data_IF_022749259426
#
_entry.id   IF_022749259426
#
_cell.length_a   1.000
_cell.length_b   1.000
_cell.length_c   1.000
_cell.angle_alpha   90.00
_cell.angle_beta   90.00
_cell.angle_gamma   90.00
#
_symmetry.space_group_name_H-M   'P 1'
#
loop_
_entity.id
_entity.type
_entity.pdbx_description
1 polymer ?
#
# COMPACT_ATOMS: atom_id res chain seq x y z
N UNK A 1 -31.13 16.99 34.72
CA UNK A 1 -32.81 15.12 34.60
C UNK A 1 -31.30 14.06 34.61
N UNK A 2 -31.13 13.42 35.76
CA UNK A 2 -31.25 12.35 35.93
C UNK A 2 -31.15 11.25 34.87
N UNK A 3 -30.47 10.52 34.40
CA UNK A 3 -30.56 9.47 33.30
C UNK A 3 -29.44 8.11 33.49
N UNK A 4 -30.66 7.00 34.20
CA UNK A 4 -29.73 5.77 34.45
C UNK A 4 -28.35 5.51 34.83
N UNK A 5 -28.06 5.29 36.34
CA UNK A 5 -26.85 4.76 36.68
C UNK A 5 -26.79 3.34 36.94
N UNK A 6 -27.59 2.51 36.07
CA UNK A 6 -27.01 1.16 36.69
C UNK A 6 -26.47 0.51 35.46
N UNK A 7 -25.17 0.19 35.23
CA UNK A 7 -24.26 -0.75 34.63
C UNK A 7 -25.04 -1.83 33.76
N UNK A 8 -25.58 -1.73 32.39
CA UNK A 8 -26.03 -2.95 31.97
C UNK A 8 -24.95 -3.98 31.83
N UNK A 9 -24.99 -5.15 32.04
CA UNK A 9 -23.81 -5.61 32.06
C UNK A 9 -23.82 -6.75 30.84
N UNK A 10 -23.74 -6.59 29.81
CA UNK A 10 -23.32 -7.60 28.42
C UNK A 10 -23.23 -8.82 29.37
N UNK A 11 -24.25 -9.87 28.14
CA UNK A 11 -23.61 -11.12 29.47
C UNK A 11 -21.89 -11.32 29.10
N UNK A 12 -21.30 -11.11 27.98
CA UNK A 12 -19.41 -10.80 28.30
C UNK A 12 -19.01 -10.24 29.45
N UNK A 13 -19.79 -8.89 29.63
CA UNK A 13 -19.11 -8.39 31.10
C UNK A 13 -19.26 -8.88 32.22
N UNK A 14 -20.40 -9.69 32.20
CA UNK A 14 -20.88 -11.02 33.33
C UNK A 14 -19.71 -11.90 33.23
N UNK A 15 -19.67 -12.49 32.75
CA UNK A 15 -18.14 -13.36 32.95
C UNK A 15 -17.05 -13.20 33.15
N UNK A 16 -16.51 -11.75 32.40
CA UNK A 16 -15.36 -10.98 33.12
C UNK A 16 -15.63 -10.59 34.42
N UNK A 17 -16.67 -9.95 34.58
CA UNK A 17 -16.83 -9.91 36.41
C UNK A 17 -16.63 -11.05 37.78
N UNK A 18 -17.34 -12.04 37.06
CA UNK A 18 -17.45 -13.23 37.74
C UNK A 18 -15.66 -13.91 37.52
N UNK A 19 -15.14 -14.22 36.03
CA UNK A 19 -13.43 -14.39 36.34
C UNK A 19 -12.76 -13.30 37.49
N UNK A 20 -13.02 -12.07 37.49
CA UNK A 20 -12.45 -11.07 38.00
C UNK A 20 -12.49 -11.39 39.58
N UNK A 21 -13.67 -11.65 40.10
CA UNK A 21 -13.98 -11.93 41.22
C UNK A 21 -13.53 -13.52 41.94
N UNK A 22 -13.29 -14.41 40.81
CA UNK A 22 -13.00 -15.63 41.27
C UNK A 22 -11.33 -15.10 40.94
N UNK A 23 -10.37 -14.23 40.76
CA UNK A 23 -9.02 -13.83 40.97
C UNK A 23 -8.98 -13.22 42.34
N UNK A 24 -9.96 -12.84 42.45
CA UNK A 24 -10.03 -11.95 44.16
C UNK A 24 -9.85 -12.77 45.31
N UNK A 25 -10.77 -13.97 44.93
CA UNK A 25 -10.87 -15.02 45.94
C UNK A 25 -9.30 -16.13 45.91
N UNK A 26 -9.03 -15.60 45.16
CA UNK A 26 -7.38 -16.66 45.00
C UNK A 26 -6.42 -15.62 45.10
N UNK A 27 -6.57 -14.32 44.59
CA UNK A 27 -5.34 -13.82 45.63
C UNK A 27 -5.39 -13.68 47.14
N UNK A 28 -6.40 -13.31 47.70
CA UNK A 28 -7.29 -13.41 49.02
C UNK A 28 -6.41 -14.95 49.76
N UNK A 29 -6.84 -16.03 49.23
CA UNK A 29 -6.23 -17.12 49.69
C UNK A 29 -4.69 -17.26 49.55
N UNK A 30 -4.66 -17.25 48.44
CA UNK A 30 -3.04 -17.37 48.27
C UNK A 30 -2.00 -15.96 48.77
N UNK A 31 -2.22 -14.94 49.30
CA UNK A 31 -2.06 -14.12 50.08
C UNK A 31 -1.41 -14.79 51.82
N UNK A 32 -2.44 -15.78 52.18
CA UNK A 32 -2.51 -16.78 52.80
C UNK A 32 -1.35 -17.69 53.27
N UNK A 33 -1.44 -18.37 52.06
CA UNK A 33 0.00 -18.98 51.71
C UNK A 33 0.94 -18.89 51.48
N UNK A 34 1.18 -17.33 50.61
CA UNK A 34 2.50 -16.71 50.91
C UNK A 34 3.23 -16.29 51.78
N UNK A 35 1.86 -15.79 53.28
CA UNK A 35 2.34 -15.51 54.42
C UNK A 35 3.37 -16.31 55.06
N UNK A 36 2.61 -17.71 55.37
CA UNK A 36 2.84 -18.88 56.04
C UNK A 36 3.62 -19.79 54.96
N UNK A 37 4.51 -19.45 53.99
CA UNK A 37 5.46 -20.36 53.18
C UNK A 37 4.75 -21.89 52.88
N UNK A 38 3.49 -21.50 52.54
CA UNK A 38 2.51 -22.54 52.23
C UNK A 38 1.85 -23.76 53.20
N UNK A 39 2.31 -23.53 54.49
CA UNK A 39 1.73 -24.47 55.93
C UNK A 39 1.09 -23.16 56.49
N UNK A 40 0.09 -23.07 56.25
CA UNK A 40 -1.07 -21.78 56.83
C UNK A 40 -1.35 -22.76 58.68
N UNK A 41 -1.30 -22.27 59.05
CA UNK A 41 -2.34 -23.47 61.02
C UNK A 41 -3.77 -22.98 60.65
N UNK A 42 -4.31 -23.73 60.92
CA UNK A 42 -5.55 -24.07 60.86
C UNK A 42 -6.63 -22.98 61.10
N UNK A 43 -6.11 -22.45 62.18
CA UNK A 43 -6.86 -20.91 62.91
C UNK A 43 -7.00 -19.82 61.69
N UNK A 44 -5.86 -19.44 61.31
CA UNK A 44 -5.66 -19.01 60.29
C UNK A 44 -6.49 -19.15 58.72
N UNK A 45 -7.08 -20.53 58.27
CA UNK A 45 -7.64 -21.21 57.73
C UNK A 45 -8.51 -20.88 57.53
N UNK A 46 -9.56 -20.67 58.63
CA UNK A 46 -10.77 -20.13 59.15
C UNK A 46 -10.90 -19.02 59.48
N UNK A 47 -9.99 -18.05 59.54
CA UNK A 47 -9.94 -16.72 59.48
C UNK A 47 -10.01 -16.57 58.06
N UNK A 48 -9.05 -16.99 57.08
CA UNK A 48 -9.31 -16.45 55.85
C UNK A 48 -10.58 -16.93 55.31
N UNK A 49 -11.24 -18.08 55.07
CA UNK A 49 -12.85 -18.41 54.45
C UNK A 49 -13.65 -17.23 55.05
N UNK A 50 -13.60 -16.93 56.39
CA UNK A 50 -15.06 -16.01 57.50
C UNK A 50 -14.45 -14.61 56.55
N UNK A 51 -13.21 -14.33 56.47
CA UNK A 51 -12.98 -12.87 55.72
C UNK A 51 -13.29 -13.19 54.36
N UNK A 52 -13.21 -13.65 53.94
CA UNK A 52 -13.51 -13.89 52.28
C UNK A 52 -14.85 -13.38 51.88
N UNK A 53 -15.92 -13.73 52.87
CA UNK A 53 -17.58 -13.46 52.81
C UNK A 53 -17.73 -12.32 52.88
N UNK A 54 -16.49 -11.21 53.08
CA UNK A 54 -16.96 -9.64 53.67
C UNK A 54 -15.71 -8.73 52.39
N UNK A 55 -14.74 -9.45 52.05
CA UNK A 55 -13.60 -9.31 50.97
C UNK A 55 -14.41 -9.06 49.57
N UNK A 56 -15.13 -10.30 49.15
CA UNK A 56 -15.36 -10.45 47.78
C UNK A 56 -16.93 -9.29 47.23
N UNK A 57 -17.34 -9.03 48.61
CA UNK A 57 -18.64 -8.30 47.86
C UNK A 57 -18.18 -6.39 47.98
N UNK A 58 -16.90 -6.21 48.99
CA UNK A 58 -16.36 -5.32 49.13
C UNK A 58 -15.57 -4.92 47.12
N UNK A 59 -14.34 -5.73 47.19
CA UNK A 59 -14.05 -5.99 45.97
C UNK A 59 -14.86 -5.56 44.57
N UNK A 60 -16.02 -6.84 44.89
CA UNK A 60 -16.99 -6.68 43.44
C UNK A 60 -17.64 -5.20 43.51
N UNK A 61 -18.13 -4.91 44.40
CA UNK A 61 -18.40 -3.62 44.18
C UNK A 61 -17.72 -2.70 43.70
N UNK A 62 -16.32 -2.43 44.74
CA UNK A 62 -15.46 -1.36 44.18
C UNK A 62 -15.25 -1.69 42.23
N UNK A 63 -14.55 -2.76 41.96
CA UNK A 63 -14.56 -3.38 40.69
C UNK A 63 -15.75 -2.57 39.40
N UNK A 64 -17.13 -3.10 40.09
CA UNK A 64 -18.59 -2.56 39.17
C UNK A 64 -18.28 -1.28 39.39
N UNK A 65 -17.83 -0.42 40.09
CA UNK A 65 -17.99 1.08 39.91
C UNK A 65 -16.92 1.73 39.21
N UNK A 66 -15.61 0.75 39.21
CA UNK A 66 -14.62 1.53 39.00
C UNK A 66 -14.86 1.37 37.32
N UNK A 67 -15.36 1.46 36.75
CA UNK A 67 -15.55 1.82 35.13
C UNK A 67 -14.64 0.46 34.65
N UNK A 68 -14.23 -0.21 35.06
CA UNK A 68 -13.72 -1.84 33.89
C UNK A 68 -14.07 -2.34 33.51
N UNK A 69 -15.25 -2.49 33.24
CA UNK A 69 -16.32 -3.05 32.66
C UNK A 69 -16.87 -2.50 31.37
N UNK A 70 -16.61 -1.32 31.23
CA UNK A 70 -17.06 -0.49 30.55
C UNK A 70 -16.73 -0.65 29.18
N UNK A 71 -15.69 -0.69 28.97
CA UNK A 71 -14.36 -0.91 27.85
C UNK A 71 -14.30 -2.31 26.78
N UNK A 72 -14.06 -2.47 25.83
CA UNK A 72 -13.84 -3.49 24.71
C UNK A 72 -12.55 -3.76 25.42
N UNK A 73 -11.87 -5.06 25.83
CA UNK A 73 -11.34 -5.25 26.19
C UNK A 73 -9.76 -5.75 24.97
N UNK A 74 -10.24 -5.10 23.73
CA UNK A 74 -9.46 -5.21 22.80
C UNK A 74 -8.68 -3.89 23.00
N UNK A 75 -9.05 -2.57 23.45
CA UNK A 75 -7.91 -1.87 23.87
C UNK A 75 -7.24 -1.52 25.11
N UNK A 76 -7.17 -2.78 25.71
CA UNK A 76 -6.49 -2.68 27.17
C UNK A 76 -5.27 -2.32 27.06
N UNK A 77 -4.91 -1.08 27.40
CA UNK A 77 -4.17 0.08 27.62
C UNK A 77 -3.20 0.56 28.57
N UNK A 78 -2.15 1.08 28.74
CA UNK A 78 -1.71 1.29 30.05
C UNK A 78 -2.90 2.16 30.87
N UNK A 79 -3.79 3.02 30.64
CA UNK A 79 -4.77 3.53 31.43
C UNK A 79 -5.38 2.14 32.19
N UNK A 80 -6.03 1.47 31.29
CA UNK A 80 -6.45 -0.03 32.19
C UNK A 80 -5.75 -0.60 33.40
N UNK A 81 -4.59 -0.73 33.05
CA UNK A 81 -3.48 -1.10 34.38
C UNK A 81 -3.41 -0.42 35.60
N UNK A 82 -3.61 1.24 35.33
CA UNK A 82 -3.93 2.13 35.85
C UNK A 82 -5.47 2.05 36.77
N UNK A 83 -6.29 1.61 36.06
CA UNK A 83 -7.79 1.80 36.68
C UNK A 83 -7.99 0.80 37.59
N UNK A 84 -6.94 -0.44 36.85
CA UNK A 84 -7.21 -1.79 37.78
C UNK A 84 -6.69 -0.77 39.46
N UNK A 85 -5.17 -0.82 39.21
CA UNK A 85 -4.40 -0.84 40.21
C UNK A 85 -5.35 0.80 41.51
N UNK A 86 -6.12 1.52 40.73
CA UNK A 86 -6.69 2.34 41.62
C UNK A 86 -8.01 1.67 42.09
N UNK A 87 -8.59 1.16 41.35
CA UNK A 87 -9.57 0.35 42.17
C UNK A 87 -9.05 -0.71 43.17
N UNK A 88 -7.98 -1.29 42.72
CA UNK A 88 -7.63 -2.29 43.52
C UNK A 88 -7.22 -1.53 45.46
N UNK A 89 -6.49 -0.38 44.90
CA UNK A 89 -5.68 -0.19 46.30
C UNK A 89 -7.00 0.81 47.11
N UNK A 90 -8.18 1.06 46.24
CA UNK A 90 -9.24 1.77 46.70
C UNK A 90 -9.73 0.67 48.04
N UNK A 91 -10.46 -0.78 47.14
CA UNK A 91 -10.67 -1.53 47.77
C UNK A 91 -10.04 -1.94 48.90
N UNK A 92 -8.35 -2.62 48.90
CA UNK A 92 -7.40 -3.04 49.77
C UNK A 92 -7.78 -2.14 51.11
N UNK A 93 -7.79 -0.72 50.99
CA UNK A 93 -7.72 0.37 51.65
C UNK A 93 -9.22 0.43 52.69
N UNK A 94 -10.47 -0.23 51.85
CA UNK A 94 -11.48 -0.70 52.61
C UNK A 94 -11.49 -1.06 53.09
N UNK A 95 -11.06 -2.56 52.48
CA UNK A 95 -10.97 -4.02 53.81
C UNK A 95 -10.43 -3.71 54.87
N UNK A 96 -9.15 -3.08 54.75
CA UNK A 96 -8.20 -2.89 56.16
C UNK A 96 -9.28 -1.50 56.98
N UNK A 97 -9.83 -0.90 56.45
CA UNK A 97 -10.26 -0.01 57.49
C UNK A 97 -11.62 -0.87 58.14
N UNK A 98 -12.41 -1.66 57.32
CA UNK A 98 -13.31 -2.72 57.69
C UNK A 98 -12.80 -3.83 58.54
N UNK A 99 -11.57 -4.08 58.62
CA UNK A 99 -11.28 -5.11 59.21
C UNK A 99 -10.63 -4.67 60.65
N UNK A 100 -10.16 -3.06 60.51
CA UNK A 100 -9.74 -2.25 61.58
C UNK A 100 -11.33 -2.31 62.76
N UNK A 101 -12.25 -2.02 62.14
CA UNK A 101 -13.18 -1.84 62.89
C UNK A 101 -14.03 -2.61 63.51
N UNK A 102 -13.95 -3.92 62.67
CA UNK A 102 -14.37 -5.20 63.15
C UNK A 102 -13.90 -5.72 64.51
N UNK A 103 -12.82 -5.24 64.89
CA UNK A 103 -11.78 -5.47 66.18
C UNK A 103 -12.10 -7.29 66.05
N UNK A 104 -12.17 -7.84 64.95
CA UNK A 104 -11.81 -9.22 64.97
C UNK A 104 -10.18 -9.91 65.44
N UNK A 105 -10.72 -10.63 66.87
CA UNK A 105 -9.91 -11.57 67.77
C UNK A 105 -8.79 -12.05 66.88
N UNK A 106 -9.37 -12.32 65.83
CA UNK A 106 -7.86 -13.19 64.79
C UNK A 106 -8.29 -12.21 63.61
N UNK A 107 -7.45 -10.99 63.43
CA UNK A 107 -7.27 -10.12 62.26
C UNK A 107 -6.62 -10.84 61.05
N UNK A 108 -6.81 -10.80 59.95
CA UNK A 108 -5.87 -10.88 59.13
C UNK A 108 -4.52 -10.51 59.44
N UNK A 109 -3.27 -10.91 59.25
CA UNK A 109 -2.36 -10.77 59.25
C UNK A 109 -1.48 -9.10 58.54
N UNK A 110 -1.57 -8.13 58.87
CA UNK A 110 -0.95 -6.90 58.47
C UNK A 110 -0.02 -7.15 56.92
N UNK A 111 0.43 -8.12 57.08
CA UNK A 111 1.20 -8.53 55.53
C UNK A 111 -0.03 -8.98 54.26
N UNK A 112 -0.50 -9.96 55.19
CA UNK A 112 -1.48 -10.77 54.11
C UNK A 112 -2.57 -9.24 53.20
N UNK A 113 -2.82 -8.31 53.94
CA UNK A 113 -3.50 -6.89 53.74
C UNK A 113 -2.60 -6.48 52.45
N UNK A 114 -1.28 -6.48 52.65
CA UNK A 114 -0.62 -5.36 51.49
C UNK A 114 0.27 -6.86 50.20
N UNK A 115 -0.08 -8.00 50.73
CA UNK A 115 -0.10 -9.10 50.24
C UNK A 115 -0.81 -8.86 49.15
N UNK A 116 -2.20 -9.05 49.40
CA UNK A 116 -3.63 -9.49 48.10
C UNK A 116 -3.66 -8.59 47.24
N UNK A 117 -3.59 -6.91 47.53
CA UNK A 117 -3.78 -6.16 46.66
C UNK A 117 -2.48 -6.31 45.62
N UNK A 118 -1.11 -6.69 45.89
CA UNK A 118 -0.35 -6.66 45.41
C UNK A 118 -0.07 -8.05 44.47
N UNK A 119 -1.03 -9.06 44.42
CA UNK A 119 -0.96 -11.03 43.93
C UNK A 119 -2.46 -10.14 42.97
N UNK A 120 -3.34 -9.28 43.46
CA UNK A 120 -4.44 -9.11 42.79
C UNK A 120 -4.16 -8.66 41.25
N UNK A 121 -3.32 -7.10 41.65
CA UNK A 121 -2.97 -6.41 40.69
C UNK A 121 -2.03 -6.84 39.30
N UNK A 122 -1.18 -7.88 40.04
CA UNK A 122 -0.36 -8.40 39.35
C UNK A 122 -0.99 -9.70 38.47
N UNK A 123 -1.86 -10.20 39.12
CA UNK A 123 -2.54 -11.54 38.49
C UNK A 123 -3.67 -10.89 37.28
N UNK A 124 -4.55 -9.68 37.84
CA UNK A 124 -5.85 -9.40 36.98
C UNK A 124 -4.79 -8.78 35.70
N UNK A 125 -3.67 -8.00 35.84
CA UNK A 125 -3.18 -7.12 35.07
C UNK A 125 -2.42 -8.26 33.75
N UNK A 126 -1.97 -9.16 34.45
CA UNK A 126 -1.54 -10.35 34.31
C UNK A 126 -2.58 -10.99 32.98
N UNK A 127 -3.39 -11.78 33.88
CA UNK A 127 -4.25 -11.87 32.56
C UNK A 127 -4.83 -11.25 31.43
N UNK A 128 -5.26 -10.09 32.20
CA UNK A 128 -5.79 -9.28 30.50
C UNK A 128 -4.45 -8.63 29.77
N UNK A 129 -3.09 -8.64 29.92
CA UNK A 129 -2.09 -8.66 29.16
C UNK A 129 -1.68 -10.16 28.48
N UNK A 130 -2.07 -10.89 29.08
CA UNK A 130 -2.08 -11.90 28.62
C UNK A 130 -3.47 -12.32 26.90
N UNK A 131 -4.62 -12.20 27.16
CA UNK A 131 -5.55 -12.42 26.76
C UNK A 131 -5.20 -11.54 25.80
N UNK A 132 -4.85 -10.35 25.84
CA UNK A 132 -4.20 -9.19 24.72
C UNK A 132 -3.40 -10.10 23.82
N UNK A 133 -1.95 -10.36 24.55
CA UNK A 133 -1.19 -10.88 23.53
C UNK A 133 -1.87 -12.01 22.56
N UNK A 134 -2.75 -12.86 22.81
CA UNK A 134 -3.25 -14.37 22.44
C UNK A 134 -4.09 -13.71 21.58
N UNK A 135 -4.98 -12.81 21.84
CA UNK A 135 -6.00 -11.58 21.00
C UNK A 135 -4.81 -11.06 19.67
N UNK A 136 -4.14 -10.73 20.12
CA UNK A 136 -3.22 -9.87 19.18
C UNK A 136 -2.90 -11.21 17.91
N UNK A 137 -2.14 -12.02 18.78
CA UNK A 137 -1.82 -13.23 17.65
C UNK A 137 -2.75 -13.65 16.78
N UNK A 138 -4.22 -13.83 17.72
CA UNK A 138 -5.39 -14.34 16.92
C UNK A 138 -5.72 -13.49 15.88
N UNK A 139 -5.41 -12.04 16.17
CA UNK A 139 -6.08 -10.89 15.08
C UNK A 139 -5.14 -11.48 14.14
N UNK A 140 -3.70 -11.01 14.43
CA UNK A 140 -2.71 -11.11 13.52
C UNK A 140 -2.69 -12.85 12.38
N UNK A 141 -3.67 -13.64 12.92
CA UNK A 141 -3.77 -15.29 12.43
C UNK A 141 -4.87 -14.89 11.24
N UNK A 142 -5.97 -13.88 11.79
CA UNK A 142 -7.38 -14.22 11.30
C UNK A 142 -7.52 -13.04 10.36
N UNK A 143 -6.81 -12.14 10.26
CA UNK A 143 -6.85 -10.65 9.27
C UNK A 143 -5.57 -11.00 8.34
N UNK A 144 -4.75 -11.99 8.81
CA UNK A 144 -4.23 -12.76 7.31
C UNK A 144 -4.63 -13.58 6.30
N UNK A 145 -5.87 -14.07 6.53
CA UNK A 145 -6.78 -14.73 5.77
C UNK A 145 -7.72 -14.20 4.42
N UNK A 146 -8.08 -12.83 4.47
CA UNK A 146 -8.82 -12.41 3.14
C UNK A 146 -7.96 -11.45 2.51
N UNK A 147 -7.06 -10.85 2.86
CA UNK A 147 -5.85 -10.34 1.65
C UNK A 147 -5.06 -11.38 0.34
N UNK A 148 -4.97 -10.91 -0.78
CA UNK A 148 -4.09 -11.66 -1.84
C UNK A 148 -2.84 -11.49 -1.24
N UNK A 149 -1.77 -12.65 -1.42
CA UNK A 149 -0.94 -12.90 -0.81
C UNK A 149 0.33 -11.96 -1.60
N UNK A 150 0.88 -11.13 -1.08
CA UNK A 150 1.89 -10.20 -2.23
C UNK A 150 3.11 -10.21 -1.49
N UNK A 151 4.50 -11.10 -2.45
CA UNK A 151 5.49 -10.49 -2.00
C UNK A 151 6.08 -9.15 -2.48
N UNK A 152 6.84 -8.38 -1.53
CA UNK A 152 7.84 -7.31 -1.84
C UNK A 152 9.23 -7.35 -2.22
N UNK A 153 9.19 -7.16 -3.49
CA UNK A 153 11.18 -7.17 -4.01
C UNK A 153 11.70 -5.28 -3.71
N UNK A 154 12.35 -5.81 -2.13
CA UNK A 154 12.97 -4.77 -1.74
C UNK A 154 12.72 -4.42 -0.15
N UNK A 155 13.58 -5.01 0.87
CA UNK A 155 13.46 -4.77 1.96
C UNK A 155 13.91 -3.31 2.60
N UNK A 156 14.52 -2.58 2.05
CA UNK A 156 14.57 -0.99 2.15
C UNK A 156 13.64 0.15 2.79
N UNK A 157 13.60 1.19 2.78
CA UNK A 157 13.13 1.99 3.36
C UNK A 157 11.60 2.18 3.14
N UNK A 158 11.71 2.43 1.42
CA UNK A 158 10.20 1.45 0.94
C UNK A 158 9.66 0.60 0.97
N UNK A 159 10.32 -0.25 1.35
CA UNK A 159 9.29 -1.67 1.07
C UNK A 159 9.11 -1.57 2.94
N UNK A 160 9.81 -1.23 3.88
CA UNK A 160 9.60 -0.89 5.42
C UNK A 160 8.11 -0.07 4.76
N UNK A 161 8.11 0.87 4.44
CA UNK A 161 7.03 1.83 4.31
C UNK A 161 5.38 1.50 3.56
N UNK A 162 5.73 0.44 2.46
CA UNK A 162 5.10 -0.23 1.70
C UNK A 162 4.31 -1.74 2.84
N UNK A 163 5.00 -2.07 3.88
CA UNK A 163 4.23 -2.97 4.60
C UNK A 163 3.62 -2.76 5.67
N UNK A 164 3.91 -1.16 6.01
CA UNK A 164 2.98 -0.98 7.01
C UNK A 164 1.84 -0.16 6.12
N UNK A 165 1.70 0.44 5.16
CA UNK A 165 0.39 0.60 4.10
C UNK A 165 -0.34 -0.75 3.81
N UNK A 166 0.47 -1.68 3.66
CA UNK A 166 -0.35 -3.10 3.60
C UNK A 166 -0.98 -3.98 4.99
N UNK A 167 -0.20 -3.27 5.88
CA UNK A 167 -0.85 -3.86 6.82
C UNK A 167 -2.28 -3.30 7.55
N UNK A 168 -3.07 -1.93 6.88
CA UNK A 168 -4.17 -1.38 6.77
C UNK A 168 -5.30 -1.19 5.85
N UNK A 169 -4.80 -2.52 4.90
CA UNK A 169 -5.37 -2.90 3.69
C UNK A 169 -6.15 -4.37 3.99
N UNK A 170 -7.59 -4.12 3.46
CA UNK A 170 -7.97 -5.62 3.16
C UNK A 170 -7.61 -6.45 2.29
N UNK A 171 -7.41 -5.88 1.12
CA UNK A 171 -7.25 -6.55 -0.36
C UNK A 171 -6.00 -7.64 -0.38
N UNK A 172 -4.61 -6.68 0.49
CA UNK A 172 -3.59 -7.55 0.37
C UNK A 172 -2.92 -7.80 1.20
N UNK A 173 -2.04 -9.01 1.08
CA UNK A 173 -1.17 -9.47 2.36
C UNK A 173 0.24 -9.93 2.45
N UNK A 174 1.19 -9.51 2.80
CA UNK A 174 2.53 -9.24 2.93
C UNK A 174 3.11 -10.66 3.49
N UNK A 175 3.12 -12.01 1.68
CA UNK A 175 3.68 -12.78 1.88
C UNK A 175 5.32 -13.27 2.78
N UNK A 176 6.27 -12.11 2.13
CA UNK A 176 7.12 -11.75 2.72
C UNK A 176 8.12 -10.90 1.93
N UNK A 177 9.38 -10.72 2.25
CA UNK A 177 10.38 -9.91 1.24
C UNK A 177 11.23 -10.22 1.07
N UNK A 178 12.21 -10.11 -0.09
CA UNK A 178 13.12 -10.64 -0.74
C UNK A 178 13.93 -9.49 -1.24
N UNK A 179 15.35 -9.61 -1.06
CA UNK A 179 16.07 -8.66 -1.00
C UNK A 179 17.62 -9.15 -1.61
N UNK A 180 18.47 -8.41 -2.53
CA UNK A 180 19.61 -8.82 -2.71
C UNK A 180 20.75 -8.78 -1.72
N UNK A 181 20.53 -8.09 -0.66
CA UNK A 181 21.64 -7.42 0.19
C UNK A 181 21.07 -8.83 1.27
N UNK A 182 21.89 -9.80 0.99
CA UNK A 182 22.66 -11.01 1.86
C UNK A 182 22.85 -10.69 3.39
N UNK A 183 22.93 -9.70 3.66
CA UNK A 183 23.01 -8.98 4.89
C UNK A 183 21.28 -9.08 5.90
N UNK A 184 20.49 -8.60 5.02
CA UNK A 184 19.08 -8.75 5.54
C UNK A 184 18.42 -9.63 5.23
N UNK A 185 18.85 -10.94 4.98
CA UNK A 185 17.97 -12.17 4.75
C UNK A 185 17.91 -13.22 6.56
N UNK A 186 16.76 -13.43 6.54
CA UNK A 186 16.38 -14.01 7.76
C UNK A 186 15.95 -13.25 8.50
N UNK A 187 16.40 -11.75 8.43
CA UNK A 187 15.87 -10.81 9.33
C UNK A 187 14.33 -10.47 9.08
N UNK A 188 13.88 -9.76 10.19
CA UNK A 188 12.30 -9.10 10.03
C UNK A 188 12.21 -7.68 9.52
N UNK A 189 10.84 -7.45 9.14
CA UNK A 189 10.99 -6.02 9.25
C UNK A 189 9.41 -6.01 9.09
N UNK A 190 9.04 -5.11 10.58
CA UNK A 190 7.76 -4.79 10.88
C UNK A 190 6.45 -6.43 11.10
N UNK A 191 7.51 -7.53 11.37
CA UNK A 191 6.40 -8.89 11.42
C UNK A 191 6.94 -9.56 10.27
N UNK A 192 7.66 -9.03 9.26
CA UNK A 192 7.56 -10.09 7.85
C UNK A 192 9.12 -10.17 8.10
N UNK A 193 9.03 -11.57 7.67
CA UNK A 193 10.93 -12.07 6.75
C UNK A 193 11.28 -11.56 5.70
N UNK A 194 12.48 -11.22 5.71
CA UNK A 194 13.18 -11.58 4.53
C UNK A 194 13.52 -12.76 4.01
N UNK A 195 12.90 -12.97 3.14
CA UNK A 195 12.84 -14.51 2.39
C UNK A 195 14.33 -15.16 1.65
N UNK A 196 14.76 -14.21 0.89
CA UNK A 196 16.09 -14.29 0.21
C UNK A 196 16.21 -13.04 -0.97
N UNK A 197 16.98 -13.84 -1.58
CA UNK A 197 17.13 -13.12 -2.99
C UNK A 197 15.90 -12.51 -4.08
N UNK A 198 15.99 -11.91 -4.44
CA UNK A 198 15.35 -12.19 -6.02
C UNK A 198 15.47 -13.52 -6.72
N UNK A 199 16.40 -13.45 -7.00
CA UNK A 199 16.45 -14.86 -7.46
C UNK A 199 15.01 -16.11 -7.18
N UNK A 200 15.03 -16.25 -5.80
CA UNK A 200 13.91 -16.84 -4.87
C UNK A 200 12.74 -17.20 -5.25
N UNK A 201 12.30 -15.59 -5.88
CA UNK A 201 10.74 -15.35 -6.67
C UNK A 201 10.45 -16.59 -6.94
N UNK A 202 10.31 -17.12 -7.66
CA UNK A 202 9.77 -18.31 -8.33
C UNK A 202 9.61 -19.51 -7.55
N UNK A 203 10.43 -19.89 -6.70
CA UNK A 203 10.32 -21.04 -5.92
C UNK A 203 9.55 -20.38 -4.60
N UNK A 204 9.75 -18.86 -4.32
CA UNK A 204 9.03 -18.85 -3.08
C UNK A 204 7.33 -18.07 -3.33
N UNK A 205 6.94 -17.91 -4.73
CA UNK A 205 6.00 -17.55 -5.37
C UNK A 205 4.65 -18.72 -5.44
N UNK A 206 5.48 -19.56 -5.63
CA UNK A 206 4.78 -20.98 -5.65
C UNK A 206 4.55 -21.87 -4.46
N UNK A 207 5.60 -21.72 -3.15
CA UNK A 207 5.74 -22.32 -2.29
C UNK A 207 4.52 -21.18 -1.42
N UNK A 208 4.29 -19.72 -1.36
CA UNK A 208 3.54 -19.53 -0.31
C UNK A 208 2.21 -18.60 -1.51
N UNK A 209 2.22 -19.41 -2.24
CA UNK A 209 1.11 -19.35 -2.95
C UNK A 209 0.56 -17.68 -4.10
N UNK A 210 1.44 -17.15 -4.09
CA UNK A 210 1.32 -15.87 -4.46
C UNK A 210 1.50 -15.93 -6.02
N UNK A 211 0.38 -15.02 -6.41
CA UNK A 211 0.16 -14.40 -7.67
C UNK A 211 0.65 -13.01 -8.03
N UNK A 212 1.29 -11.94 -6.75
CA UNK A 212 1.47 -10.86 -7.25
C UNK A 212 2.62 -11.00 -6.32
N UNK A 213 3.60 -9.22 -7.02
CA UNK A 213 4.87 -8.58 -6.29
C UNK A 213 4.68 -7.50 -6.46
N UNK A 214 5.71 -6.98 -5.21
CA UNK A 214 5.79 -5.25 -5.82
C UNK A 214 7.13 -5.17 -5.64
N UNK A 215 7.45 -4.65 -6.50
CA UNK A 215 9.01 -3.97 -6.57
C UNK A 215 8.85 -2.98 -5.90
N UNK A 216 9.13 -2.56 -4.95
CA UNK A 216 9.74 -1.44 -3.78
C UNK A 216 10.95 -0.85 -3.57
N UNK A 217 12.02 -0.90 -4.79
CA UNK A 217 12.97 -0.24 -4.84
C UNK A 217 13.32 1.04 -5.60
N UNK A 218 12.48 1.88 -4.99
CA UNK A 218 12.01 3.28 -6.63
C UNK A 218 13.74 3.99 -6.10
N UNK A 219 14.85 3.84 -5.56
CA UNK A 219 16.21 4.42 -5.50
C UNK A 219 16.92 3.39 -6.50
N UNK A 220 16.36 2.07 -6.97
CA UNK A 220 17.02 1.45 -7.95
C UNK A 220 17.55 1.60 -8.89
N UNK A 221 18.80 1.52 -9.27
CA UNK A 221 18.94 1.89 -11.09
C UNK A 221 17.74 1.12 -11.69
N UNK A 222 18.13 1.59 -12.95
CA UNK A 222 17.22 1.36 -14.33
C UNK A 222 17.43 -0.10 -14.03
N UNK A 223 18.42 -0.76 -14.46
CA UNK A 223 19.05 -2.20 -14.44
C UNK A 223 18.06 -3.01 -13.17
N UNK A 224 18.15 -2.71 -12.14
CA UNK A 224 17.54 -3.32 -11.27
C UNK A 224 16.25 -3.42 -11.10
N UNK A 225 15.81 -2.86 -11.66
CA UNK A 225 14.16 -2.45 -11.65
C UNK A 225 13.98 -3.03 -12.77
N UNK A 226 14.47 -3.35 -13.83
CA UNK A 226 14.05 -4.04 -15.10
C UNK A 226 14.33 -5.29 -14.58
N UNK A 227 15.37 -6.12 -13.95
CA UNK A 227 15.93 -7.21 -13.88
C UNK A 227 14.62 -7.64 -12.81
N UNK A 228 14.14 -6.59 -11.74
CA UNK A 228 13.01 -7.97 -10.65
C UNK A 228 11.59 -7.43 -11.67
N UNK A 229 11.76 -6.83 -12.58
CA UNK A 229 10.41 -7.27 -13.48
C UNK A 229 10.17 -8.17 -14.22
N UNK A 230 11.27 -8.44 -14.68
CA UNK A 230 11.96 -9.29 -15.42
C UNK A 230 11.57 -10.92 -14.68
N UNK A 231 12.17 -10.66 -13.55
CA UNK A 231 11.92 -11.88 -12.63
C UNK A 231 10.71 -11.93 -12.70
N UNK A 232 9.87 -10.99 -11.82
CA UNK A 232 8.17 -11.45 -11.88
C UNK A 232 7.49 -12.10 -12.54
N UNK A 233 7.67 -11.73 -14.36
CA UNK A 233 7.23 -12.29 -15.66
C UNK A 233 7.86 -13.65 -15.99
N UNK A 234 8.93 -14.10 -15.55
CA UNK A 234 9.72 -15.56 -15.26
C UNK A 234 9.05 -16.12 -14.43
N UNK A 235 8.76 -15.73 -13.21
CA UNK A 235 8.09 -16.35 -11.92
C UNK A 235 6.41 -16.76 -12.67
N UNK A 236 5.75 -15.70 -13.26
CA UNK A 236 4.74 -15.71 -13.85
C UNK A 236 3.67 -14.99 -12.84
N UNK A 237 4.46 -14.18 -12.31
CA UNK A 237 3.26 -13.61 -11.42
C UNK A 237 3.45 -12.01 -11.51
N UNK A 238 1.86 -11.33 -10.68
CA UNK A 238 1.53 -10.04 -11.62
C UNK A 238 2.49 -9.04 -10.89
N UNK A 239 3.56 -8.71 -11.67
CA UNK A 239 4.31 -7.47 -10.85
C UNK A 239 3.73 -6.58 -11.06
N UNK A 240 3.94 -5.58 -10.04
CA UNK A 240 3.79 -4.09 -9.89
C UNK A 240 4.66 -3.49 -9.02
N UNK A 241 5.03 -2.36 -9.30
CA UNK A 241 5.87 -1.72 -9.05
C UNK A 241 5.76 -0.18 -8.26
N UNK A 242 6.53 0.46 -7.56
CA UNK A 242 6.62 1.66 -6.86
C UNK A 242 7.52 2.53 -7.94
N UNK A 243 6.71 3.94 -8.24
CA UNK A 243 7.56 4.28 -9.41
C UNK A 243 8.66 5.25 -8.41
N UNK A 244 9.82 5.41 -9.31
CA UNK A 244 10.84 5.97 -8.92
C UNK A 244 10.62 7.55 -7.92
N UNK A 245 11.62 7.91 -7.22
CA UNK A 245 11.04 8.80 -6.35
C UNK A 245 11.24 10.61 -6.84
N UNK A 246 11.63 10.52 -7.79
CA UNK A 246 11.09 11.92 -8.41
C UNK A 246 9.74 12.44 -8.14
N UNK A 247 9.17 10.89 -8.95
CA UNK A 247 7.53 10.89 -9.26
C UNK A 247 7.01 10.73 -7.36
N UNK A 248 7.28 10.29 -6.76
CA UNK A 248 6.38 10.71 -5.16
C UNK A 248 6.61 11.92 -4.61
N UNK A 249 5.24 12.10 -4.23
CA UNK A 249 4.67 13.41 -3.67
C UNK A 249 5.24 12.98 -2.34
N UNK A 250 5.94 14.12 -2.13
CA UNK A 250 6.64 14.24 -0.58
C UNK A 250 7.63 12.72 -0.45
N UNK A 251 8.03 12.12 -1.16
CA UNK A 251 9.27 10.86 -1.42
C UNK A 251 8.94 10.12 -0.21
N UNK A 252 7.09 9.99 0.06
CA UNK A 252 6.75 8.60 0.80
C UNK A 252 6.12 7.73 -0.19
N UNK A 253 6.05 6.29 0.04
CA UNK A 253 5.31 5.69 -0.85
C UNK A 253 4.12 5.23 -0.14
N UNK A 254 2.45 5.01 -0.63
CA UNK A 254 1.83 5.01 -0.80
C UNK A 254 1.38 3.67 -1.26
N UNK A 255 -0.11 3.60 -0.75
CA UNK A 255 -0.45 2.15 -1.57
C UNK A 255 -1.29 2.82 -2.88
N UNK A 256 -1.78 4.09 -3.10
CA UNK A 256 -1.84 4.51 -4.47
C UNK A 256 -0.77 4.97 -5.13
N UNK A 257 -0.21 4.58 -5.15
CA UNK A 257 1.29 4.85 -6.03
C UNK A 257 2.19 3.30 -6.45
N UNK A 258 1.27 2.68 -6.07
CA UNK A 258 1.36 1.16 -6.51
C UNK A 258 0.75 0.62 -8.05
N UNK A 259 1.35 0.70 -9.37
CA UNK A 259 1.05 0.74 -10.85
C UNK A 259 1.75 -0.34 -11.00
N UNK A 260 1.04 -1.14 -11.85
CA UNK A 260 1.25 -1.99 -12.65
C UNK A 260 2.54 -1.72 -13.46
N UNK A 261 3.31 -2.72 -14.14
CA UNK A 261 4.49 -2.61 -15.11
C UNK A 261 4.16 -2.32 -16.22
N UNK A 262 4.63 -1.34 -16.44
CA UNK A 262 4.75 -0.27 -18.02
C UNK A 262 5.79 -0.65 -18.54
N UNK A 263 5.58 -0.68 -19.68
CA UNK A 263 6.83 -0.72 -21.39
C UNK A 263 7.75 0.34 -20.55
N UNK A 264 7.76 1.14 -20.27
CA UNK A 264 8.59 2.08 -19.75
C UNK A 264 9.82 1.91 -18.71
N UNK A 265 9.22 0.69 -17.81
CA UNK A 265 9.55 0.17 -16.60
C UNK A 265 10.63 -1.14 -17.14
N UNK A 266 10.32 -1.61 -18.49
CA UNK A 266 10.63 -2.60 -18.90
C UNK A 266 11.88 -1.97 -20.12
N UNK A 267 11.89 -0.93 -20.47
CA UNK A 267 13.03 -0.76 -21.09
C UNK A 267 14.49 0.25 -20.69
N UNK A 268 14.47 0.34 -19.10
CA UNK A 268 15.88 0.36 -18.35
C UNK A 268 16.52 1.36 -18.44
N UNK A 269 16.18 2.73 -18.98
CA UNK A 269 16.42 3.83 -19.72
C UNK A 269 16.41 5.15 -19.16
N UNK A 270 17.15 5.91 -18.82
CA UNK A 270 16.56 7.47 -18.33
C UNK A 270 16.28 8.14 -19.59
N UNK A 271 15.12 8.70 -18.93
CA UNK A 271 14.62 10.20 -19.84
C UNK A 271 15.62 10.66 -20.62
N UNK A 272 15.11 10.68 -21.71
CA UNK A 272 16.27 12.01 -22.28
C UNK A 272 15.30 13.09 -22.07
N UNK A 273 16.02 14.42 -21.54
CA UNK A 273 15.73 15.30 -21.08
C UNK A 273 15.56 16.27 -22.56
N UNK A 274 14.90 16.61 -23.52
CA UNK A 274 15.31 17.39 -24.77
C UNK A 274 15.00 18.93 -24.58
N UNK A 275 16.01 19.79 -24.62
CA UNK A 275 16.44 20.79 -24.12
C UNK A 275 15.26 22.13 -25.44
N UNK A 276 14.05 22.47 -24.20
CA UNK A 276 12.63 22.35 -24.54
C UNK A 276 12.90 23.92 -25.68
N UNK A 277 13.60 24.82 -25.38
CA UNK A 277 13.74 26.16 -26.10
C UNK A 277 13.75 26.23 -27.47
N UNK A 278 15.06 25.30 -28.06
CA UNK A 278 15.86 25.04 -29.42
C UNK A 278 14.42 24.58 -30.13
N UNK A 279 13.08 23.27 -29.90
CA UNK A 279 12.59 22.91 -30.44
C UNK A 279 11.41 24.26 -30.29
N UNK A 280 10.94 24.51 -28.98
CA UNK A 280 9.96 25.57 -29.55
C UNK A 280 10.32 26.66 -30.49
N UNK A 281 11.71 26.97 -30.29
CA UNK A 281 11.95 27.59 -31.99
C UNK A 281 11.49 27.70 -33.04
N UNK A 282 11.86 25.75 -33.47
CA UNK A 282 11.75 25.06 -34.70
C UNK A 282 10.04 25.24 -34.78
N UNK A 283 9.47 25.09 -33.74
CA UNK A 283 7.80 24.79 -33.97
C UNK A 283 7.05 25.43 -33.71
N UNK A 284 7.00 26.73 -33.08
CA UNK A 284 5.64 27.44 -32.63
C UNK A 284 5.78 28.41 -33.53
N UNK A 285 4.95 29.18 -33.53
CA UNK A 285 4.07 29.83 -34.51
C UNK A 285 4.08 29.38 -36.58
N UNK A 286 4.52 28.08 -36.59
CA UNK A 286 4.82 27.54 -37.94
C UNK A 286 3.73 26.79 -38.34
N UNK A 287 3.54 26.58 -39.94
CA UNK A 287 3.02 25.57 -40.60
C UNK A 287 4.01 23.95 -40.21
N UNK A 288 3.09 23.24 -39.72
CA UNK A 288 4.07 21.96 -39.58
C UNK A 288 3.16 20.75 -40.25
N UNK A 289 3.47 20.09 -41.35
CA UNK A 289 2.54 19.05 -41.93
C UNK A 289 3.48 17.72 -41.72
N UNK A 290 2.37 16.40 -40.69
CA UNK A 290 2.65 14.86 -40.04
C UNK A 290 1.76 14.31 -41.36
N UNK A 291 2.61 13.35 -42.03
CA UNK A 291 2.14 12.59 -43.09
C UNK A 291 1.58 10.87 -42.04
N UNK A 292 0.52 10.24 -42.23
CA UNK A 292 0.51 8.86 -40.94
C UNK A 292 0.05 9.78 -39.91
N UNK A 293 -0.56 10.75 -39.93
CA UNK A 293 -0.81 11.40 -38.75
C UNK A 293 -2.02 10.59 -37.74
N UNK A 294 -2.35 9.53 -38.26
CA UNK A 294 -3.57 9.06 -37.05
C UNK A 294 -3.02 7.39 -37.09
N UNK A 295 -1.71 7.24 -36.87
CA UNK A 295 -1.22 6.21 -36.69
C UNK A 295 -0.11 6.51 -35.28
N UNK A 296 0.33 5.61 -34.65
CA UNK A 296 0.73 5.41 -33.23
C UNK A 296 2.04 6.46 -33.25
N UNK A 297 2.65 6.94 -34.13
CA UNK A 297 3.49 7.68 -34.06
C UNK A 297 3.25 9.06 -34.18
N UNK A 298 2.51 8.94 -35.52
CA UNK A 298 2.15 10.55 -36.14
C UNK A 298 1.19 11.27 -35.14
N UNK A 299 0.43 10.46 -34.70
CA UNK A 299 -0.63 10.56 -33.41
C UNK A 299 -0.36 11.57 -32.21
N UNK A 300 1.10 10.76 -31.72
CA UNK A 300 1.97 11.26 -30.63
C UNK A 300 3.36 12.55 -30.76
N UNK A 301 3.23 12.39 -32.18
CA UNK A 301 3.83 13.22 -32.76
C UNK A 301 3.42 14.57 -32.84
N UNK A 302 1.75 14.62 -33.55
CA UNK A 302 0.84 15.58 -33.15
C UNK A 302 0.63 16.27 -31.90
N UNK A 303 0.73 15.33 -30.71
CA UNK A 303 0.35 15.66 -29.58
C UNK A 303 1.44 16.20 -29.01
N UNK A 304 2.84 16.24 -29.56
CA UNK A 304 4.24 16.72 -29.03
C UNK A 304 4.24 18.40 -29.06
N UNK A 305 4.19 18.30 -30.86
CA UNK A 305 4.23 19.82 -31.67
C UNK A 305 3.00 20.43 -30.89
N UNK A 306 1.94 20.08 -31.05
CA UNK A 306 0.75 21.03 -30.55
C UNK A 306 1.12 21.50 -28.93
N UNK A 307 2.05 20.99 -28.27
CA UNK A 307 2.44 21.50 -26.87
C UNK A 307 3.72 23.19 -26.89
N UNK A 308 3.96 23.29 -28.73
CA UNK A 308 4.39 24.47 -28.63
C UNK A 308 4.52 25.48 -29.33
N UNK A 309 2.64 25.25 -29.33
CA UNK A 309 1.79 26.32 -30.14
C UNK A 309 2.46 26.68 -31.52
N UNK A 310 2.24 25.50 -32.51
CA UNK A 310 2.43 25.76 -34.30
C UNK A 310 1.37 26.91 -34.59
N UNK A 311 1.90 27.91 -35.70
CA UNK A 311 0.76 28.28 -36.60
C UNK A 311 -0.37 27.51 -36.74
N UNK A 312 -0.32 26.47 -37.21
CA UNK A 312 -1.03 25.06 -37.64
C UNK A 312 -0.35 24.01 -37.67
N UNK A 313 -1.12 22.86 -37.37
CA UNK A 313 -1.00 21.44 -37.87
C UNK A 313 -1.77 21.13 -39.00
N UNK A 314 -0.94 20.27 -40.18
CA UNK A 314 -1.74 19.40 -40.89
C UNK A 314 -1.69 18.14 -40.76
N UNK A 315 -2.76 17.59 -40.80
CA UNK A 315 -2.62 16.24 -40.60
C UNK A 315 -2.84 15.32 -41.89
N UNK A 316 -2.05 14.81 -42.69
CA UNK A 316 -2.55 13.95 -43.80
C UNK A 316 -2.36 12.26 -43.32
N UNK A 317 -3.33 11.42 -43.63
CA UNK A 317 -3.62 10.37 -43.31
C UNK A 317 -4.61 9.70 -44.43
N UNK A 318 -3.76 7.97 -44.70
CA UNK A 318 -4.94 7.34 -45.82
C UNK A 318 -6.21 6.69 -45.05
N UNK A 319 -6.33 6.32 -43.38
CA UNK A 319 -7.64 5.75 -42.78
C UNK A 319 -8.22 6.79 -42.16
N UNK A 320 -9.57 7.28 -43.04
CA UNK A 320 -10.35 7.88 -42.88
C UNK A 320 -11.08 7.73 -41.22
N UNK A 321 -10.85 6.54 -40.15
CA UNK A 321 -10.99 6.52 -39.24
C UNK A 321 -9.84 7.08 -38.34
N UNK A 322 -8.81 6.39 -38.59
CA UNK A 322 -7.68 7.43 -38.01
C UNK A 322 -7.54 8.48 -37.76
N UNK A 323 -7.65 9.15 -39.12
CA UNK A 323 -8.09 11.13 -39.40
C UNK A 323 -8.94 11.62 -38.25
N UNK A 324 -10.56 10.75 -38.40
CA UNK A 324 -11.46 11.18 -37.87
C UNK A 324 -10.86 11.48 -36.23
N UNK A 325 -11.04 9.95 -35.79
CA UNK A 325 -10.46 10.09 -34.12
C UNK A 325 -9.15 11.05 -34.05
N UNK A 326 -8.44 11.63 -34.53
CA UNK A 326 -7.33 12.30 -34.55
C UNK A 326 -7.92 13.38 -33.94
N UNK A 327 -8.63 13.84 -35.29
CA UNK A 327 -8.69 15.19 -35.24
C UNK A 327 -10.22 15.52 -34.15
N UNK A 328 -11.22 14.32 -33.83
CA UNK A 328 -12.11 14.81 -32.52
C UNK A 328 -11.37 15.00 -31.49
N UNK A 329 -9.92 13.88 -30.98
CA UNK A 329 -9.27 14.58 -29.83
C UNK A 329 -8.70 15.70 -29.82
N UNK A 330 -8.12 16.24 -30.87
CA UNK A 330 -7.31 17.44 -31.02
C UNK A 330 -8.79 19.03 -30.81
N UNK A 331 -10.13 18.38 -31.56
CA UNK A 331 -11.22 19.64 -30.96
C UNK A 331 -11.25 19.70 -29.25
N UNK A 332 -11.43 18.40 -28.82
CA UNK A 332 -11.33 18.45 -27.53
C UNK A 332 -10.34 18.71 -26.40
N UNK A 333 -8.57 18.53 -26.82
CA UNK A 333 -7.59 18.58 -26.12
C UNK A 333 -7.05 19.83 -26.65
N UNK A 334 -6.83 20.44 -27.67
CA UNK A 334 -5.94 21.19 -27.87
C UNK A 334 -6.75 22.42 -29.03
N UNK A 335 -7.80 23.00 -28.16
CA UNK A 335 -8.60 23.99 -28.97
C UNK A 335 -7.89 25.44 -29.53
N UNK A 336 -6.80 25.84 -28.85
CA UNK A 336 -5.97 27.00 -29.54
C UNK A 336 -5.32 26.64 -30.79
N UNK A 337 -4.99 24.94 -31.11
CA UNK A 337 -4.24 24.92 -31.87
C UNK A 337 -4.96 24.90 -33.30
N UNK A 338 -4.64 25.01 -34.30
CA UNK A 338 -5.84 25.57 -35.86
C UNK A 338 -5.04 24.01 -36.70
N UNK A 339 -5.88 23.02 -36.93
CA UNK A 339 -5.80 21.86 -37.33
C UNK A 339 -6.48 21.99 -38.95
N UNK A 340 -5.78 21.67 -39.56
CA UNK A 340 -6.12 20.91 -41.05
C UNK A 340 -5.94 19.51 -41.36
N UNK A 341 -7.45 18.44 -41.17
CA UNK A 341 -7.36 17.00 -41.37
C UNK A 341 -7.46 16.88 -43.05
N UNK A 342 -6.31 16.03 -43.25
CA UNK A 342 -6.71 15.94 -45.13
C UNK A 342 -6.28 14.34 -44.83
N UNK A 343 -7.14 13.58 -45.87
CA UNK A 343 -7.09 12.65 -46.67
C UNK A 343 -6.15 12.85 -47.68
N UNK A 344 -4.80 11.63 -47.70
CA UNK A 344 -4.25 11.28 -48.19
C UNK A 344 -3.29 9.99 -48.41
N UNK A 345 -2.85 9.30 -49.45
CA UNK A 345 -1.85 8.80 -49.48
C UNK A 345 -0.55 8.93 -49.86
N UNK A 346 0.47 9.21 -49.02
CA UNK A 346 1.99 9.34 -49.73
C UNK A 346 2.70 8.48 -50.85
N UNK A 347 1.69 7.66 -51.39
CA UNK A 347 2.36 7.51 -52.72
C UNK A 347 1.73 7.82 -53.64
N UNK A 348 0.62 8.79 -53.60
CA UNK A 348 0.00 9.67 -54.70
C UNK A 348 0.86 11.17 -54.94
N UNK A 349 1.98 11.13 -55.38
CA UNK A 349 2.49 12.27 -56.38
C UNK A 349 1.89 13.18 -55.79
N UNK A 350 0.70 13.52 -57.29
CA UNK A 350 -0.13 14.30 -56.83
C UNK A 350 -0.85 15.12 -55.76
N UNK A 351 -1.45 14.46 -55.44
CA UNK A 351 -2.16 15.05 -54.04
C UNK A 351 -1.08 15.42 -52.96
N UNK A 352 0.18 14.41 -52.34
CA UNK A 352 1.05 15.70 -51.70
C UNK A 352 1.49 16.48 -52.14
N UNK A 353 2.14 16.78 -53.61
CA UNK A 353 2.37 17.85 -54.17
C UNK A 353 1.27 19.26 -54.05
N UNK A 354 0.17 18.89 -54.26
CA UNK A 354 -1.18 19.75 -54.23
C UNK A 354 -1.35 20.12 -52.69
N UNK A 355 -0.97 19.23 -51.86
CA UNK A 355 -1.10 19.47 -50.34
C UNK A 355 0.31 20.39 -49.97
N UNK A 356 1.37 20.22 -50.25
CA UNK A 356 2.99 21.50 -49.58
C UNK A 356 2.49 22.31 -50.47
N UNK A 357 2.16 22.23 -52.06
CA UNK A 357 2.04 23.83 -52.45
C UNK A 357 0.71 24.31 -51.81
N UNK A 358 -0.09 24.00 -51.67
CA UNK A 358 -1.50 25.03 -51.35
C UNK A 358 -1.41 25.36 -49.58
N UNK A 359 -0.67 24.51 -48.67
CA UNK A 359 -0.40 24.77 -47.24
C UNK A 359 0.93 25.12 -46.97
N UNK A 360 2.03 24.94 -47.72
CA UNK A 360 3.29 25.69 -47.66
C UNK A 360 3.79 25.10 -46.35
N UNK A 361 4.33 23.72 -45.79
CA UNK A 361 4.59 23.71 -44.65
C UNK A 361 6.23 24.27 -44.63
N UNK A 362 6.24 24.50 -43.27
CA UNK A 362 7.93 24.87 -43.04
C UNK A 362 8.84 23.83 -42.13
N UNK A 363 7.61 22.87 -42.05
CA UNK A 363 8.07 21.45 -41.34
C UNK A 363 7.57 20.26 -41.96
N UNK A 364 8.31 19.15 -42.23
CA UNK A 364 7.21 17.82 -42.93
C UNK A 364 8.01 16.93 -41.52
N UNK A 365 6.70 16.42 -41.02
CA UNK A 365 7.53 15.15 -40.42
C UNK A 365 6.54 13.46 -40.93
N UNK A 366 7.39 12.94 -41.32
CA UNK A 366 7.36 11.67 -42.56
C UNK A 366 6.76 10.61 -41.25
N UNK A 367 5.67 10.31 -40.91
CA UNK A 367 4.98 9.02 -40.06
C UNK A 367 4.22 8.15 -40.91
N UNK A 368 4.13 8.22 -41.93
CA UNK A 368 3.64 7.27 -42.81
C UNK A 368 3.95 6.16 -43.24
N UNK A 369 3.72 4.82 -42.00
CA UNK A 369 4.91 4.00 -42.69
C UNK A 369 4.48 2.35 -42.18
N UNK A 370 4.42 1.55 -42.85
CA UNK A 370 4.04 0.05 -42.19
C UNK A 370 5.19 -0.23 -41.32
N UNK A 371 4.62 -0.99 -39.95
CA UNK A 371 5.72 -1.17 -39.23
C UNK A 371 5.89 -2.57 -38.62
N UNK A 372 4.87 -3.38 -38.91
CA UNK A 372 4.43 -4.63 -38.47
C UNK A 372 5.37 -5.42 -39.19
N UNK A 373 6.31 -6.21 -38.57
CA UNK A 373 7.09 -7.42 -39.69
C UNK A 373 6.63 -8.52 -39.90
N UNK A 374 5.86 -9.52 -39.12
CA UNK A 374 5.14 -10.36 -39.33
C UNK A 374 3.95 -10.41 -40.06
N UNK A 375 3.49 -8.73 -40.63
CA UNK A 375 2.83 -9.22 -41.41
C UNK A 375 2.82 -8.75 -42.60
N UNK A 376 3.79 -8.04 -42.40
CA UNK A 376 4.50 -7.05 -44.01
C UNK A 376 6.03 -7.93 -44.57
N UNK A 377 6.29 -9.15 -43.87
CA UNK A 377 7.82 -9.40 -44.38
C UNK A 377 7.55 -10.91 -45.26
N UNK A 378 6.45 -11.59 -45.90
CA UNK A 378 6.12 -12.24 -46.73
C UNK A 378 4.80 -11.71 -47.76
N UNK A 379 3.62 -11.73 -47.37
CA UNK A 379 2.83 -11.46 -49.26
C UNK A 379 2.69 -9.96 -49.10
N UNK A 380 2.96 -9.05 -47.92
CA UNK A 380 2.86 -7.88 -48.32
C UNK A 380 3.97 -7.47 -48.22
N UNK A 381 5.42 -7.79 -48.59
CA UNK A 381 6.46 -7.08 -48.85
C UNK A 381 6.49 -5.86 -49.42
N UNK A 382 5.87 -6.10 -50.85
CA UNK A 382 5.91 -4.98 -51.48
C UNK A 382 5.55 -3.83 -51.49
N UNK A 383 4.33 -4.02 -50.39
CA UNK A 383 3.52 -2.95 -50.19
C UNK A 383 4.50 -2.27 -49.08
N UNK A 384 4.71 -2.68 -48.23
CA UNK A 384 6.03 -1.93 -47.26
C UNK A 384 6.73 -1.77 -47.98
N UNK A 385 7.60 -2.14 -49.36
CA UNK A 385 8.82 -0.85 -50.26
C UNK A 385 7.53 -0.05 -50.93
N UNK A 386 6.48 0.10 -51.45
CA UNK A 386 5.93 0.72 -52.06
C UNK A 386 5.39 1.92 -51.10
N UNK A 387 5.03 1.64 -49.86
CA UNK A 387 4.77 2.78 -48.75
C UNK A 387 6.06 3.21 -47.81
N UNK A 388 7.08 2.94 -47.50
CA UNK A 388 8.22 3.10 -47.04
C UNK A 388 9.27 3.59 -47.88
N UNK A 389 9.68 3.38 -49.02
CA UNK A 389 10.58 3.86 -50.41
C UNK A 389 9.76 4.68 -50.86
N UNK A 390 9.10 4.49 -51.47
CA UNK A 390 8.42 4.98 -52.89
C UNK A 390 7.13 6.23 -52.11
N UNK A 391 6.65 6.05 -51.54
CA UNK A 391 5.83 7.03 -50.33
C UNK A 391 7.36 8.06 -49.78
N UNK A 392 7.99 8.10 -49.33
CA UNK A 392 9.25 8.35 -48.49
C UNK A 392 9.86 9.13 -49.46
N UNK A 393 10.07 8.58 -50.57
CA UNK A 393 11.03 9.62 -52.08
C UNK A 393 9.80 10.53 -52.58
N UNK A 394 8.13 10.45 -52.71
CA UNK A 394 7.88 11.44 -53.06
C UNK A 394 7.77 12.44 -52.15
N UNK A 395 7.44 12.49 -50.93
CA UNK A 395 7.13 13.50 -49.53
C UNK A 395 8.42 14.08 -49.98
N UNK A 396 9.53 13.53 -49.85
CA UNK A 396 11.18 14.37 -50.09
C UNK A 396 11.08 14.86 -50.76
N UNK A 397 10.96 14.30 -52.50
CA UNK A 397 11.15 14.74 -53.18
C UNK A 397 10.02 16.33 -53.61
N UNK A 398 8.80 16.31 -52.86
CA UNK A 398 7.69 17.45 -53.49
C UNK A 398 8.33 18.10 -52.22
N UNK A 399 8.81 18.00 -50.86
CA UNK A 399 9.76 18.98 -49.81
C UNK A 399 10.48 19.79 -50.73
N UNK A 400 11.30 19.22 -51.43
CA UNK A 400 12.57 20.33 -52.19
C UNK A 400 12.03 20.51 -52.94
N UNK A 401 11.11 20.04 -53.84
CA UNK A 401 10.39 21.10 -55.34
C UNK A 401 9.74 22.36 -54.44
N UNK A 402 9.17 22.29 -53.39
CA UNK A 402 8.64 23.39 -52.75
C UNK A 402 9.05 24.40 -51.53
N UNK A 403 10.59 23.60 -51.77
CA UNK A 403 11.62 24.04 -50.79
C UNK A 403 11.24 24.36 -49.27
N UNK A 404 10.65 23.57 -48.32
CA UNK A 404 10.45 23.39 -47.71
C UNK A 404 11.70 23.29 -46.35
N UNK A 405 11.51 24.14 -45.38
CA UNK A 405 13.07 24.09 -44.41
C UNK A 405 13.52 22.92 -43.94
N UNK A 406 12.64 21.97 -43.43
CA UNK A 406 12.75 20.17 -42.80
C UNK A 406 11.99 19.41 -43.03
#
# INVERSE_FOLDING_TARGET
MKRDYLPRLSPRSFFVFAFDLLIVAIAWLGSFLLRFNLSVPDEYWATALDTLAWVLPIYGAVLLFSGLYRGLWLFASLPDLIRIAKAVIVAGSIVAFVAYLLQLHLAPPRTVMLLSPLLLIFMMGGARAAYRVWREKQRFGDLIALGKPVLILGAGRAGASLVRELQSSSEWRVAGLLDDDTSKHGREILGHKVLGSFDQLPALAEKLQSRHAIIAIPNGSAVERQRAATLCLRAGVKGMTVPPVADLINGRVTLSNVRQINLEDLLGREPVWIDAEPVRALLAERTILVTGAGGSIGSELCRQIARYKPGKIVFVEQSEYALYRLQEEFADAFTEVPVIALIGDVKDAQRVDQIVRDLRPSIIFHAAAYKHVPLMEDQNAWQAVLNNVVGTHVVASTAVRHGVQR
#
